data_IF_780331696469
#
_entry.id   IF_780331696469
#
_cell.length_a   1.000
_cell.length_b   1.000
_cell.length_c   1.000
_cell.angle_alpha   90.00
_cell.angle_beta   90.00
_cell.angle_gamma   90.00
#
_symmetry.space_group_name_H-M   'P 1'
#
loop_
_entity.id
_entity.type
_entity.pdbx_description
1 polymer ?
#
# COMPACT_ATOMS: atom_id res chain seq x y z
N UNK A 1 -28.46 2.24 -9.91
CA UNK A 1 -27.55 1.50 -8.88
C UNK A 1 -27.80 1.83 -7.55
N UNK A 2 -27.23 1.82 -6.47
CA UNK A 2 -26.91 3.01 -5.70
C UNK A 2 -25.94 4.03 -5.09
N UNK A 3 -26.21 5.03 -4.99
CA UNK A 3 -25.34 6.37 -5.01
C UNK A 3 -24.51 6.29 -3.56
N UNK A 4 -23.09 6.99 -3.61
CA UNK A 4 -21.80 6.57 -2.88
C UNK A 4 -22.50 7.26 -1.29
N UNK A 5 -23.55 7.93 -1.65
CA UNK A 5 -24.33 8.53 -0.46
C UNK A 5 -25.12 7.44 0.40
N UNK A 6 -25.83 6.39 -0.32
CA UNK A 6 -27.06 5.30 -0.37
C UNK A 6 -25.76 4.30 0.19
N UNK A 7 -24.70 4.15 -0.38
CA UNK A 7 -23.60 2.86 -0.15
C UNK A 7 -22.88 3.30 1.19
N UNK A 8 -22.52 4.78 1.66
CA UNK A 8 -22.03 5.07 2.83
C UNK A 8 -22.57 5.10 4.09
N UNK A 9 -24.09 5.36 3.88
CA UNK A 9 -25.38 5.50 5.08
C UNK A 9 -25.55 3.39 5.05
N UNK A 10 -25.34 2.99 4.21
CA UNK A 10 -25.56 1.30 4.53
C UNK A 10 -23.77 0.39 5.05
N UNK A 11 -23.41 0.99 4.99
CA UNK A 11 -22.00 0.46 5.45
C UNK A 11 -21.53 1.38 6.68
N UNK A 12 -22.21 1.98 7.29
CA UNK A 12 -21.75 3.12 8.57
C UNK A 12 -20.60 3.90 8.38
N UNK A 13 -20.71 4.20 6.97
CA UNK A 13 -19.28 5.35 6.56
C UNK A 13 -19.76 6.62 5.87
N UNK A 14 -19.48 7.88 6.07
CA UNK A 14 -19.74 8.64 5.11
C UNK A 14 -19.72 8.88 3.83
N UNK A 15 -20.38 9.43 2.82
CA UNK A 15 -20.51 8.99 1.01
C UNK A 15 -19.22 9.34 0.53
N UNK A 16 -18.40 10.62 1.62
CA UNK A 16 -17.40 11.11 1.13
C UNK A 16 -15.85 9.89 1.10
N UNK A 17 -16.40 9.10 2.09
CA UNK A 17 -15.30 7.81 2.53
C UNK A 17 -15.48 6.72 1.29
N UNK A 18 -16.72 6.53 0.32
CA UNK A 18 -16.53 5.88 -0.80
C UNK A 18 -16.30 6.38 -1.77
N UNK A 19 -15.91 7.81 -1.83
CA UNK A 19 -15.57 8.43 -3.17
C UNK A 19 -14.27 8.32 -2.90
N UNK A 20 -13.57 8.01 -1.79
CA UNK A 20 -12.24 8.12 -1.13
C UNK A 20 -11.83 6.62 -1.73
N UNK A 21 -12.15 5.60 -1.59
CA UNK A 21 -12.30 4.18 -1.90
C UNK A 21 -12.23 4.08 -3.38
N UNK A 22 -12.88 4.50 -3.87
CA UNK A 22 -13.21 4.26 -5.48
C UNK A 22 -12.10 4.89 -6.78
N UNK A 23 -11.89 6.38 -5.78
CA UNK A 23 -10.66 6.74 -6.32
C UNK A 23 -9.24 6.31 -5.93
N UNK A 24 -9.23 5.70 -4.97
CA UNK A 24 -7.96 5.15 -4.91
C UNK A 24 -7.37 6.42 -3.77
N UNK A 25 -8.09 7.05 -3.04
CA UNK A 25 -7.29 8.16 -2.71
C UNK A 25 -8.07 7.73 -0.58
N UNK A 26 -7.02 8.53 0.33
CA UNK A 26 -7.02 8.43 1.51
C UNK A 26 -6.48 7.09 1.75
N UNK A 27 -6.60 6.76 3.41
CA UNK A 27 -6.30 5.52 3.83
C UNK A 27 -7.37 4.21 3.11
N UNK A 28 -6.35 3.26 3.17
CA UNK A 28 -6.99 1.83 2.83
C UNK A 28 -8.11 1.53 3.32
N UNK A 29 -9.42 0.74 2.92
CA UNK A 29 -10.38 0.34 3.47
C UNK A 29 -9.88 -0.86 5.23
N UNK A 30 -10.65 -0.64 5.74
CA UNK A 30 -10.58 -1.75 6.48
C UNK A 30 -11.05 -3.39 6.20
N UNK A 31 -10.57 -4.37 7.13
CA UNK A 31 -11.01 -5.53 6.80
C UNK A 31 -12.87 -5.39 7.25
N UNK A 32 -13.56 -4.65 8.17
CA UNK A 32 -14.48 -4.65 8.35
C UNK A 32 -15.33 -3.88 7.61
N UNK A 33 -14.95 -2.59 7.05
CA UNK A 33 -15.52 -1.92 5.97
C UNK A 33 -15.99 -2.91 4.85
N UNK A 34 -14.55 -3.38 4.01
CA UNK A 34 -14.83 -4.44 3.26
C UNK A 34 -15.81 -5.01 3.57
N UNK A 35 -15.61 -5.89 4.21
CA UNK A 35 -16.98 -7.06 4.62
C UNK A 35 -18.19 -6.41 4.84
N UNK A 36 -18.36 -5.17 5.50
CA UNK A 36 -19.63 -4.31 5.21
C UNK A 36 -20.23 -4.30 3.71
N UNK A 37 -18.98 -3.85 2.74
CA UNK A 37 -19.40 -3.41 1.73
C UNK A 37 -19.24 -4.67 0.57
N UNK A 38 -18.98 -5.80 1.07
CA UNK A 38 -19.09 -6.91 0.45
C UNK A 38 -20.05 -7.74 0.33
N UNK A 39 -21.21 -8.05 1.66
CA UNK A 39 -22.28 -7.77 1.83
C UNK A 39 -23.42 -6.90 1.33
N UNK A 40 -23.06 -5.56 1.54
CA UNK A 40 -24.55 -4.77 1.12
C UNK A 40 -24.21 -4.09 -0.39
N UNK A 41 -23.26 -4.98 -1.21
CA UNK A 41 -23.08 -4.98 -3.00
C UNK A 41 -23.37 -5.97 -3.20
N UNK A 42 -23.52 -7.31 -2.54
CA UNK A 42 -23.34 -8.81 -2.90
C UNK A 42 -22.42 -8.88 -3.98
N UNK A 43 -20.90 -9.00 -3.37
CA UNK A 43 -19.73 -8.83 -3.97
C UNK A 43 -19.35 -10.54 -4.02
N UNK A 44 -20.09 -11.06 -3.17
CA UNK A 44 -19.75 -12.81 -3.13
C UNK A 44 -18.26 -12.88 -2.88
N UNK A 45 -17.81 -12.52 -1.67
CA UNK A 45 -16.63 -12.49 -0.57
C UNK A 45 -15.58 -11.95 -1.78
N UNK A 46 -15.85 -11.25 -3.06
CA UNK A 46 -14.62 -10.72 -3.89
C UNK A 46 -14.00 -9.73 -3.25
N UNK A 47 -14.56 -8.70 -2.71
CA UNK A 47 -14.04 -7.47 -1.59
C UNK A 47 -13.06 -7.91 -0.93
N UNK A 48 -13.59 -9.17 -0.19
CA UNK A 48 -12.41 -9.34 0.72
C UNK A 48 -11.14 -10.36 0.51
N UNK A 49 -11.89 -10.92 -0.77
CA UNK A 49 -10.06 -11.48 -1.69
C UNK A 49 -9.31 -10.66 -2.18
N UNK A 50 -10.07 -8.84 -2.76
CA UNK A 50 -9.16 -8.44 -3.13
C UNK A 50 -7.97 -7.79 -1.96
N UNK A 51 -8.84 -8.02 -0.78
CA UNK A 51 -8.26 -6.79 0.11
C UNK A 51 -6.86 -6.75 0.60
N UNK A 52 -6.27 -8.37 0.56
CA UNK A 52 -4.60 -8.20 0.41
C UNK A 52 -3.80 -7.58 -0.59
N UNK A 53 -4.74 -7.61 -1.77
CA UNK A 53 -3.79 -6.87 -3.07
C UNK A 53 -4.20 -5.13 -2.93
N UNK A 54 -4.74 -4.79 -2.22
CA UNK A 54 -4.79 -3.52 -1.60
C UNK A 54 -3.59 -2.65 -0.85
N UNK A 55 -3.51 -4.08 0.03
CA UNK A 55 -2.64 -4.21 1.05
C UNK A 55 -1.25 -4.02 1.54
N UNK A 56 -0.93 -4.77 -0.08
CA UNK A 56 0.55 -4.76 -0.68
C UNK A 56 1.13 -3.65 -1.15
N UNK A 57 1.93 -3.33 -0.51
CA UNK A 57 2.83 -1.97 -1.20
C UNK A 57 3.00 -2.86 -2.68
N UNK A 58 2.89 -2.36 -3.92
CA UNK A 58 3.07 -2.50 -5.02
C UNK A 58 4.65 -2.87 -5.37
N UNK A 59 5.28 -3.84 -4.96
CA UNK A 59 6.34 -4.33 -5.53
C UNK A 59 5.98 -5.20 -6.66
N UNK A 60 7.22 -4.68 -7.75
CA UNK A 60 6.63 -5.39 -8.97
C UNK A 60 6.62 -6.44 -8.64
N UNK A 61 5.91 -7.52 -9.64
CA UNK A 61 5.33 -8.82 -9.88
C UNK A 61 7.31 -9.69 -9.20
N UNK A 62 8.39 -9.06 -10.02
CA UNK A 62 9.52 -9.98 -10.38
C UNK A 62 9.85 -10.53 -9.11
N UNK A 63 9.78 -9.25 -7.57
CA UNK A 63 10.50 -8.88 -6.39
C UNK A 63 9.65 -9.77 -5.78
N UNK A 64 8.18 -10.35 -5.45
CA UNK A 64 7.52 -11.14 -4.89
C UNK A 64 8.71 -12.32 -4.36
N UNK A 65 8.91 -13.19 -5.22
CA UNK A 65 9.88 -14.23 -5.17
C UNK A 65 10.86 -13.75 -4.38
N UNK A 66 12.44 -12.78 -4.58
CA UNK A 66 13.00 -11.90 -3.54
C UNK A 66 12.64 -11.65 -2.42
N UNK A 67 11.27 -11.10 -2.48
CA UNK A 67 10.69 -10.95 -0.76
C UNK A 67 10.52 -12.45 0.23
N UNK A 68 9.53 -13.00 -0.54
CA UNK A 68 9.50 -14.60 -0.17
C UNK A 68 10.49 -14.91 0.54
N UNK A 69 11.82 -15.62 -0.67
CA UNK A 69 12.91 -16.24 -0.47
C UNK A 69 13.80 -15.26 1.08
N UNK A 70 14.05 -14.20 1.06
CA UNK A 70 14.73 -13.30 1.93
C UNK A 70 14.18 -13.33 3.38
N UNK A 71 12.23 -13.76 3.55
CA UNK A 71 11.97 -13.75 4.57
C UNK A 71 12.44 -15.19 5.62
N UNK A 72 13.09 -15.94 4.68
CA UNK A 72 13.42 -17.40 4.84
C UNK A 72 14.68 -17.86 5.16
N UNK A 73 15.45 -16.27 4.54
CA UNK A 73 16.88 -16.60 4.58
C UNK A 73 17.43 -16.23 6.02
N UNK A 74 18.30 -17.57 6.09
CA UNK A 74 19.53 -17.35 7.30
C UNK A 74 20.81 -16.16 6.96
N UNK A 75 20.73 -16.20 5.60
CA UNK A 75 22.04 -15.25 5.14
C UNK A 75 21.86 -14.59 4.05
N UNK A 76 21.95 -13.39 4.14
CA UNK A 76 21.44 -12.79 2.72
C UNK A 76 22.81 -12.63 2.45
N UNK A 77 23.37 -12.31 0.99
CA UNK A 77 24.73 -11.87 0.74
C UNK A 77 24.45 -11.20 -0.92
N UNK A 78 24.78 -9.72 -0.90
CA UNK A 78 24.39 -8.60 -1.89
C UNK A 78 25.35 -7.73 -2.16
N UNK A 79 25.72 -7.90 -3.61
CA UNK A 79 26.87 -6.96 -3.93
C UNK A 79 26.08 -5.69 -4.48
N UNK A 80 26.73 -4.47 -3.80
CA UNK A 80 26.13 -3.33 -3.08
C UNK A 80 26.91 -2.20 -3.65
N UNK A 81 27.12 -2.26 -4.99
CA UNK A 81 28.40 -1.36 -5.52
C UNK A 81 28.75 0.53 -5.28
N UNK A 82 27.54 1.40 -5.31
CA UNK A 82 27.65 2.30 -4.62
C UNK A 82 26.74 3.11 -3.60
N UNK A 83 25.73 2.26 -2.82
CA UNK A 83 25.03 2.33 -2.19
C UNK A 83 25.17 1.15 -0.71
N UNK A 84 24.79 1.73 0.35
CA UNK A 84 25.08 1.09 1.72
C UNK A 84 23.48 0.06 1.28
N UNK A 85 23.82 -1.51 1.68
CA UNK A 85 21.81 -1.54 2.02
C UNK A 85 21.12 -0.77 2.70
N UNK A 86 19.57 -0.34 2.30
CA UNK A 86 19.06 0.19 3.12
C UNK A 86 19.12 0.41 5.21
N UNK A 87 19.20 -1.17 5.33
CA UNK A 87 19.19 -1.86 6.50
C UNK A 87 20.47 -1.04 7.50
N UNK A 88 21.47 -0.44 6.81
CA UNK A 88 22.61 -0.35 7.31
C UNK A 88 22.34 0.87 7.42
N UNK A 89 21.68 1.78 6.54
CA UNK A 89 21.73 3.28 6.60
C UNK A 89 21.30 4.03 7.68
N UNK A 90 21.77 5.18 7.72
CA UNK A 90 21.30 6.36 9.07
C UNK A 90 20.41 7.34 8.17
N UNK A 91 19.64 7.72 9.09
CA UNK A 91 18.51 8.82 8.78
C UNK A 91 19.34 9.79 7.75
N UNK A 92 20.24 10.14 7.99
CA UNK A 92 20.98 11.34 7.02
C UNK A 92 20.92 10.46 5.62
N UNK A 93 22.22 9.76 6.25
CA UNK A 93 22.34 9.20 4.72
C UNK A 93 21.47 8.21 3.73
N UNK A 94 20.15 8.04 3.92
CA UNK A 94 18.89 7.73 3.33
C UNK A 94 18.57 8.88 2.88
N UNK A 95 18.11 9.74 3.55
CA UNK A 95 17.79 11.38 3.38
C UNK A 95 18.51 11.83 1.99
N UNK A 96 19.67 11.67 1.98
CA UNK A 96 21.12 12.23 1.14
C UNK A 96 20.73 11.81 0.04
N UNK A 97 21.02 10.48 -0.05
CA UNK A 97 20.18 9.74 -1.00
C UNK A 97 19.72 8.90 -1.94
N UNK A 98 17.97 9.49 -1.51
CA UNK A 98 16.92 9.09 -1.68
C UNK A 98 16.29 11.11 -2.35
N UNK A 99 17.22 11.98 -1.12
CA UNK A 99 17.25 13.48 -2.44
C UNK A 99 17.88 13.44 -3.60
N UNK A 100 18.49 12.63 -4.14
CA UNK A 100 19.00 12.84 -5.82
C UNK A 100 18.13 12.23 -6.72
N UNK A 101 17.14 11.45 -6.04
CA UNK A 101 16.25 10.57 -7.03
C UNK A 101 15.01 11.46 -8.17
N UNK A 102 15.35 11.20 -9.06
CA UNK A 102 14.46 11.72 -10.06
C UNK A 102 12.80 11.58 -9.83
N UNK A 103 12.59 11.00 -9.05
CA UNK A 103 10.97 10.76 -9.03
C UNK A 103 10.96 11.55 -7.55
N UNK A 104 11.32 12.06 -6.97
CA UNK A 104 11.31 12.91 -5.70
C UNK A 104 10.50 14.54 -6.21
N UNK A 105 9.41 14.64 -5.71
CA UNK A 105 8.62 15.93 -5.52
C UNK A 105 8.56 16.88 -5.01
N UNK A 106 8.73 16.56 -3.93
CA UNK A 106 8.50 18.09 -2.66
C UNK A 106 9.63 16.70 -1.43
N UNK A 107 9.65 18.33 -0.27
CA UNK A 107 10.56 17.46 0.90
C UNK A 107 9.32 16.40 1.97
N UNK A 108 8.13 16.93 1.69
CA UNK A 108 6.99 16.06 2.40
C UNK A 108 7.28 14.55 1.36
N UNK A 109 7.17 14.38 0.54
CA UNK A 109 7.59 13.21 -0.21
C UNK A 109 9.00 12.60 0.03
N UNK A 110 9.55 13.16 0.59
CA UNK A 110 10.69 12.01 0.39
C UNK A 110 10.83 11.63 2.34
N UNK A 111 10.21 11.95 3.25
CA UNK A 111 9.80 11.74 4.47
C UNK A 111 8.63 10.71 4.29
N UNK A 112 7.75 10.42 3.40
CA UNK A 112 7.28 9.43 2.91
C UNK A 112 7.69 8.30 2.31
N UNK A 113 9.07 8.12 2.03
CA UNK A 113 9.86 7.41 1.15
C UNK A 113 10.42 6.44 2.63
#
# INVERSE_FOLDING_TARGET
>A
GLTQTEVGARTHVVGSRITQIERATGAKPTLELTRSLDRELMADDLLIDLLPFVHREAFPDWSQAFIAYSARAKVIREYASHAVPGLLQTPEYARALLSVGYSLRDAEHLEER
#
